data_IF_967722853255
#
_entry.id   IF_967722853255
#
_cell.length_a   1.000
_cell.length_b   1.000
_cell.length_c   1.000
_cell.angle_alpha   90.00
_cell.angle_beta   90.00
_cell.angle_gamma   90.00
#
_symmetry.space_group_name_H-M   'P 1'
#
loop_
_entity.id
_entity.type
_entity.pdbx_description
1 polymer ?
#
# COMPACT_ATOMS: atom_id res chain seq x y z
N UNK A 1 56.50 -30.08 5.41
CA UNK A 1 55.26 -28.43 5.02
C UNK A 1 54.97 -28.92 3.92
N UNK A 2 54.63 -29.92 3.33
CA UNK A 2 54.15 -30.15 2.08
C UNK A 2 52.37 -30.69 2.30
N UNK A 3 52.29 -31.47 3.56
CA UNK A 3 50.98 -31.61 4.24
C UNK A 3 49.98 -30.72 4.41
N UNK A 4 50.03 -29.48 5.18
CA UNK A 4 49.55 -28.43 5.02
C UNK A 4 48.81 -27.53 3.97
N UNK A 5 49.38 -27.55 2.87
CA UNK A 5 49.08 -26.80 1.74
C UNK A 5 48.09 -27.65 1.16
N UNK A 6 47.94 -29.13 1.47
CA UNK A 6 46.89 -29.79 0.86
C UNK A 6 45.91 -30.26 1.41
N UNK A 7 45.94 -29.78 2.72
CA UNK A 7 44.84 -29.61 4.14
C UNK A 7 43.87 -28.15 3.56
N UNK A 8 44.92 -26.84 3.04
CA UNK A 8 44.69 -25.98 2.98
C UNK A 8 43.61 -25.44 1.13
N UNK A 9 44.57 -26.34 0.38
CA UNK A 9 43.73 -26.54 -0.73
C UNK A 9 42.28 -26.95 -0.63
N UNK A 10 42.58 -27.96 0.27
CA UNK A 10 41.21 -29.20 0.25
C UNK A 10 39.91 -28.53 0.83
N UNK A 11 40.71 -27.23 1.87
CA UNK A 11 39.59 -26.32 2.82
C UNK A 11 38.70 -25.43 1.58
N UNK A 12 39.59 -24.45 0.82
CA UNK A 12 39.39 -23.67 -0.05
C UNK A 12 38.23 -24.41 -1.07
N UNK A 13 38.33 -25.65 -1.31
CA UNK A 13 37.65 -26.03 -2.60
C UNK A 13 36.34 -26.59 -2.23
N UNK A 14 36.26 -26.82 -0.70
CA UNK A 14 34.58 -26.98 0.26
C UNK A 14 34.35 -25.69 0.14
N UNK A 15 35.01 -24.16 0.46
CA UNK A 15 34.39 -23.70 0.46
C UNK A 15 33.97 -23.02 -0.60
N UNK A 16 34.59 -23.46 -2.00
CA UNK A 16 33.79 -22.93 -3.07
C UNK A 16 32.97 -23.55 -3.55
N UNK A 17 32.97 -25.05 -3.31
CA UNK A 17 31.65 -25.94 -3.64
C UNK A 17 30.69 -25.61 -3.23
N UNK A 18 30.40 -25.20 -1.61
CA UNK A 18 29.45 -24.50 -0.69
C UNK A 18 28.77 -23.37 -1.48
N UNK A 19 30.05 -21.86 -1.68
CA UNK A 19 29.85 -21.22 -2.07
C UNK A 19 29.15 -20.86 -3.57
N UNK A 20 29.58 -22.07 -4.44
CA UNK A 20 28.94 -22.95 -6.00
C UNK A 20 27.32 -23.22 -6.02
N UNK A 21 27.16 -23.85 -4.45
CA UNK A 21 25.63 -24.50 -4.16
C UNK A 21 25.10 -23.39 -3.69
N UNK A 22 25.70 -22.56 -2.84
CA UNK A 22 24.63 -20.92 -2.61
C UNK A 22 24.28 -20.40 -3.73
N UNK A 23 25.04 -20.24 -5.02
CA UNK A 23 25.05 -19.65 -6.35
C UNK A 23 24.00 -20.62 -7.15
N UNK A 24 23.77 -21.66 -6.53
CA UNK A 24 22.40 -22.33 -7.47
C UNK A 24 21.47 -22.30 -7.00
N UNK A 25 21.12 -22.05 -5.82
CA UNK A 25 20.03 -22.02 -5.54
C UNK A 25 18.95 -20.93 -6.10
N UNK A 26 18.39 -21.31 -7.20
CA UNK A 26 17.77 -21.03 -7.43
C UNK A 26 16.17 -19.84 -6.86
N UNK A 27 16.07 -19.09 -6.83
CA UNK A 27 15.54 -18.11 -6.24
C UNK A 27 13.87 -18.32 -6.81
N UNK A 28 13.15 -18.91 -5.57
CA UNK A 28 11.70 -19.34 -6.19
C UNK A 28 10.77 -18.38 -6.53
N UNK A 29 10.48 -18.60 -8.12
CA UNK A 29 9.84 -17.34 -8.41
C UNK A 29 8.74 -16.77 -7.73
N UNK A 30 9.14 -15.51 -7.49
CA UNK A 30 8.33 -14.87 -6.35
C UNK A 30 6.64 -14.64 -7.44
N UNK A 31 6.14 -15.03 -7.00
CA UNK A 31 4.46 -14.94 -7.22
C UNK A 31 4.32 -12.87 -7.53
N UNK A 32 3.70 -12.93 -8.39
CA UNK A 32 3.35 -11.34 -8.98
C UNK A 32 2.59 -11.14 -7.69
N UNK A 33 2.84 -9.87 -6.98
CA UNK A 33 1.88 -9.78 -6.23
C UNK A 33 0.36 -9.10 -6.38
N UNK A 34 -0.72 -9.34 -6.03
CA UNK A 34 -1.95 -9.58 -6.39
C UNK A 34 -2.87 -8.82 -5.62
N UNK A 35 -3.86 -7.77 -6.26
CA UNK A 35 -4.49 -6.32 -5.63
C UNK A 35 -5.30 -6.96 -4.90
N UNK A 36 -5.18 -6.52 -3.85
CA UNK A 36 -6.50 -6.78 -3.26
C UNK A 36 -7.39 -5.87 -2.05
N UNK A 37 -7.29 -4.45 -3.34
CA UNK A 37 -8.01 -3.75 -2.87
C UNK A 37 -8.61 -2.69 -4.11
N UNK A 38 -9.72 -1.93 -4.35
CA UNK A 38 -9.97 -0.82 -4.88
C UNK A 38 -9.34 0.14 -5.39
N UNK A 39 -9.35 1.10 -6.18
CA UNK A 39 -8.27 2.32 -6.56
C UNK A 39 -9.38 2.97 -6.13
N UNK A 40 -8.86 4.06 -5.47
CA UNK A 40 -9.67 5.52 -5.58
C UNK A 40 -8.58 6.34 -5.85
N UNK A 41 -9.11 7.67 -5.90
CA UNK A 41 -8.35 9.11 -5.81
C UNK A 41 -9.07 10.29 -5.47
N UNK A 42 -7.81 10.36 -4.35
CA UNK A 42 -8.45 11.44 -3.10
C UNK A 42 -8.35 13.05 -4.02
N UNK A 43 -9.40 13.09 -4.05
CA UNK A 43 -9.77 14.39 -5.12
C UNK A 43 -10.11 15.81 -3.44
N UNK A 44 -9.72 16.04 -2.45
CA UNK A 44 -10.39 17.13 -1.31
C UNK A 44 -10.96 16.86 -0.41
N UNK A 45 -10.84 17.60 0.29
CA UNK A 45 -11.94 17.36 1.69
C UNK A 45 -13.26 18.35 1.29
N UNK A 46 -14.01 17.63 2.33
CA UNK A 46 -15.16 18.07 2.40
C UNK A 46 -15.45 19.66 1.89
N UNK A 47 -16.13 20.50 1.43
CA UNK A 47 -15.97 21.83 1.51
C UNK A 47 -17.33 22.62 1.22
N UNK A 48 -17.52 23.21 1.00
CA UNK A 48 -18.86 24.56 0.82
C UNK A 48 -17.77 25.38 -0.45
N UNK A 49 -18.33 26.26 -1.00
CA UNK A 49 -17.90 27.51 -1.63
C UNK A 49 -16.26 28.29 -1.39
N UNK A 50 -16.33 28.38 -0.16
CA UNK A 50 -15.50 28.91 0.82
C UNK A 50 -14.82 28.87 1.55
N UNK A 51 -15.40 27.87 2.03
CA UNK A 51 -14.40 27.20 3.34
C UNK A 51 -14.74 25.67 3.09
N UNK A 52 -13.10 24.73 3.84
CA UNK A 52 -13.22 23.42 3.56
C UNK A 52 -13.13 23.13 5.14
N UNK A 53 -13.20 21.30 5.19
CA UNK A 53 -13.59 20.71 6.58
C UNK A 53 -12.77 19.64 5.79
N UNK A 54 -11.24 19.59 6.61
CA UNK A 54 -10.06 18.86 6.68
C UNK A 54 -10.74 17.27 7.24
N UNK A 55 -11.97 17.39 8.11
CA UNK A 55 -12.23 16.35 8.96
C UNK A 55 -12.76 15.18 7.87
N UNK A 56 -13.57 15.33 6.60
CA UNK A 56 -13.72 14.83 5.49
C UNK A 56 -12.60 14.44 4.57
N UNK A 57 -12.79 13.71 4.14
CA UNK A 57 -12.00 13.91 2.68
C UNK A 57 -12.66 12.65 1.49
N UNK A 58 -12.95 13.43 0.56
CA UNK A 58 -13.77 13.08 -0.85
C UNK A 58 -12.87 12.41 -1.93
N UNK A 59 -13.30 10.65 -1.46
CA UNK A 59 -12.77 10.01 -2.69
C UNK A 59 -13.79 9.64 -3.77
N UNK A 60 -13.10 9.83 -5.29
CA UNK A 60 -13.63 9.21 -6.09
C UNK A 60 -13.13 7.65 -6.43
N UNK A 61 -14.22 6.48 -6.46
CA UNK A 61 -13.50 4.70 -6.20
C UNK A 61 -13.58 4.27 -8.26
N UNK A 62 -12.49 4.40 -8.49
CA UNK A 62 -12.73 3.40 -9.75
C UNK A 62 -13.50 2.95 -10.05
N UNK A 63 -14.88 3.51 -11.75
CA UNK A 63 -15.17 2.45 -12.07
C UNK A 63 -17.31 2.34 -11.47
N UNK A 64 -16.89 3.23 -9.94
CA UNK A 64 -18.40 3.50 -9.07
C UNK A 64 -18.80 4.90 -9.62
N UNK A 65 -20.00 4.93 -10.60
CA UNK A 65 -20.50 5.73 -11.03
C UNK A 65 -21.98 6.52 -10.34
N UNK A 66 -22.60 5.67 -9.32
CA UNK A 66 -23.90 5.93 -8.88
C UNK A 66 -23.49 6.02 -7.69
N UNK A 67 -24.80 6.28 -6.58
CA UNK A 67 -24.82 6.54 -5.39
C UNK A 67 -24.97 4.90 -4.76
N UNK A 68 -25.60 4.57 -5.43
CA UNK A 68 -25.98 2.60 -4.70
C UNK A 68 -24.67 1.73 -5.37
N UNK A 69 -24.35 1.92 -6.32
CA UNK A 69 -22.65 1.24 -6.25
C UNK A 69 -21.85 1.89 -4.63
N UNK A 70 -21.35 3.04 -4.70
CA UNK A 70 -20.86 3.62 -4.08
C UNK A 70 -21.41 2.87 -1.88
N UNK A 71 -22.33 2.74 -2.16
CA UNK A 71 -22.83 2.34 -0.20
C UNK A 71 -22.04 1.03 -0.48
N UNK A 72 -22.38 0.60 -1.11
CA UNK A 72 -21.24 -1.50 -1.01
C UNK A 72 -19.75 -0.69 -0.02
N UNK A 73 -19.58 0.32 -0.49
CA UNK A 73 -17.92 1.20 0.54
C UNK A 73 -17.87 1.66 1.51
N UNK A 74 -19.35 1.32 1.76
CA UNK A 74 -19.74 2.29 3.49
C UNK A 74 -18.90 1.57 4.22
N UNK A 75 -18.07 1.70 5.24
CA UNK A 75 -17.52 1.19 6.32
C UNK A 75 -16.66 -0.01 6.05
N UNK A 76 -15.43 0.41 4.59
CA UNK A 76 -14.85 -0.41 4.16
C UNK A 76 -13.67 0.18 4.92
N UNK A 77 -12.43 -0.09 5.46
CA UNK A 77 -11.17 0.44 5.19
C UNK A 77 -10.43 1.28 4.24
N UNK A 78 -9.81 2.21 4.16
CA UNK A 78 -9.02 2.75 2.84
C UNK A 78 -7.33 3.06 3.80
N UNK A 79 -6.77 3.42 3.22
CA UNK A 79 -5.02 3.38 3.09
C UNK A 79 -4.31 4.38 1.90
N UNK A 80 -4.25 5.35 2.49
CA UNK A 80 -3.57 6.45 2.04
C UNK A 80 -1.72 5.90 2.03
N UNK A 81 -1.00 5.55 1.01
CA UNK A 81 0.26 4.94 1.00
C UNK A 81 0.90 5.34 0.20
N UNK A 82 1.83 6.16 1.04
CA UNK A 82 3.16 7.61 0.56
C UNK A 82 4.66 7.05 0.99
N UNK A 83 5.47 7.16 -0.23
CA UNK A 83 7.31 7.09 0.25
C UNK A 83 7.46 8.88 0.60
N UNK A 84 8.78 8.64 2.01
CA UNK A 84 8.92 9.46 2.19
C UNK A 84 10.33 9.16 1.99
N UNK A 85 11.53 10.64 1.66
CA UNK A 85 13.04 10.18 1.65
C UNK A 85 13.51 9.52 2.67
N UNK A 86 13.01 10.08 4.15
CA UNK A 86 13.71 9.34 5.59
C UNK A 86 13.27 8.15 5.68
N UNK A 87 13.63 7.24 6.00
CA UNK A 87 13.19 5.99 6.37
C UNK A 87 12.92 6.45 8.42
N UNK A 88 11.76 5.69 8.40
CA UNK A 88 11.09 5.56 9.66
C UNK A 88 10.96 3.98 9.90
N UNK A 89 11.75 3.82 11.08
CA UNK A 89 11.65 2.21 11.61
C UNK A 89 12.15 1.18 10.37
N UNK A 90 13.28 2.06 9.92
CA UNK A 90 13.46 0.75 8.96
C UNK A 90 12.84 1.03 7.66
N UNK A 91 11.83 1.74 7.24
CA UNK A 91 11.23 1.67 6.12
C UNK A 91 10.47 3.04 5.56
N UNK A 92 10.87 3.29 4.19
CA UNK A 92 10.34 4.11 3.21
C UNK A 92 8.82 4.88 3.04
N UNK A 93 8.13 4.04 3.19
CA UNK A 93 6.82 3.52 3.36
C UNK A 93 6.07 3.74 4.36
N UNK A 94 4.94 4.81 3.98
CA UNK A 94 4.31 5.16 5.52
C UNK A 94 2.71 5.29 4.71
N UNK A 95 1.71 4.52 5.79
CA UNK A 95 0.21 4.33 5.63
C UNK A 95 -0.49 5.49 6.45
N UNK A 96 -1.14 5.93 6.27
CA UNK A 96 -2.31 6.76 6.81
C UNK A 96 -3.96 6.11 6.74
N UNK A 97 -4.24 5.37 7.70
CA UNK A 97 -5.43 4.09 7.53
C UNK A 97 -6.65 5.14 8.18
N UNK A 98 -8.12 5.17 7.57
CA UNK A 98 -9.18 5.59 7.71
C UNK A 98 -10.25 4.69 7.34
N UNK A 99 -11.01 5.16 7.35
CA UNK A 99 -12.84 4.33 6.92
C UNK A 99 -13.55 4.87 6.04
N UNK A 100 -14.09 4.47 5.26
CA UNK A 100 -15.49 5.11 4.59
C UNK A 100 -16.59 5.33 5.26
N UNK A 101 -16.80 6.59 5.58
CA UNK A 101 -18.17 6.59 6.66
C UNK A 101 -19.94 6.65 5.63
N UNK A 102 -19.79 7.38 4.17
CA UNK A 102 -20.85 7.39 4.26
C UNK A 102 -20.10 7.80 2.28
N UNK A 103 -21.19 7.92 1.47
CA UNK A 103 -21.25 8.43 0.25
C UNK A 103 -21.46 9.73 0.00
N UNK A 104 -21.34 10.65 -0.83
CA UNK A 104 -21.40 11.96 -1.19
C UNK A 104 -21.44 11.93 -2.62
N UNK A 105 -22.77 13.03 -2.77
CA UNK A 105 -23.57 13.70 -4.41
C UNK A 105 -24.01 12.32 -5.09
N UNK A 106 -24.37 11.90 -5.75
CA UNK A 106 -24.91 10.82 -6.88
C UNK A 106 -23.78 10.40 -8.05
N UNK A 107 -22.52 10.87 -7.99
CA UNK A 107 -21.76 10.22 -8.85
C UNK A 107 -20.74 9.57 -8.27
N UNK A 108 -21.16 8.77 -7.37
CA UNK A 108 -20.49 7.66 -6.34
C UNK A 108 -18.91 7.95 -5.77
N UNK A 109 -18.88 8.98 -5.41
CA UNK A 109 -18.07 9.98 -4.32
C UNK A 109 -18.65 9.00 -3.02
N UNK A 110 -17.41 8.93 -2.13
CA UNK A 110 -17.49 8.72 -0.68
C UNK A 110 -16.69 9.54 -0.04
N UNK A 111 -17.76 9.70 1.05
CA UNK A 111 -16.59 10.55 1.96
C UNK A 111 -16.01 9.38 3.41
N UNK A 112 -14.89 9.61 3.62
CA UNK A 112 -13.50 9.15 3.93
C UNK A 112 -13.36 9.69 5.30
N UNK A 113 -12.87 9.45 6.72
CA UNK A 113 -12.36 9.68 8.04
C UNK A 113 -10.88 9.20 8.08
N UNK A 114 -10.27 9.87 8.11
CA UNK A 114 -8.56 9.17 8.20
C UNK A 114 -8.70 9.50 9.92
N UNK A 115 -7.35 8.78 10.51
CA UNK A 115 -6.95 8.66 12.25
C UNK A 115 -6.71 9.65 11.85
N UNK A 116 -5.55 10.41 11.05
CA UNK A 116 -4.77 11.87 10.46
C UNK A 116 -5.70 12.20 9.28
N UNK A 117 -5.75 13.42 9.60
CA UNK A 117 -6.29 14.36 8.01
C UNK A 117 -5.03 13.87 7.17
N UNK A 118 -5.95 13.67 6.40
CA UNK A 118 -4.88 13.69 4.69
C UNK A 118 -3.87 15.00 4.55
N UNK A 119 -2.81 15.18 4.40
CA UNK A 119 -2.25 16.45 3.81
C UNK A 119 -2.70 16.76 2.20
N UNK A 120 -2.97 18.38 2.10
CA UNK A 120 -3.76 18.47 0.97
C UNK A 120 -2.68 18.54 -0.28
N UNK A 121 -1.34 17.97 -0.33
CA UNK A 121 -0.18 16.87 -1.25
C UNK A 121 -0.90 15.66 -1.60
N UNK A 122 -1.68 15.34 -1.11
CA UNK A 122 -2.68 14.20 -1.52
C UNK A 122 -3.80 13.91 -2.38
N UNK A 123 -4.00 15.36 -2.86
CA UNK A 123 -5.21 15.33 -3.53
C UNK A 123 -5.03 14.86 -5.27
N UNK A 124 -5.40 14.65 -6.18
CA UNK A 124 -4.91 13.52 -6.76
C UNK A 124 -4.06 12.75 -7.08
N UNK A 125 -3.82 12.02 -5.76
CA UNK A 125 -3.51 11.13 -5.25
C UNK A 125 -4.19 9.72 -5.59
N UNK A 126 -3.92 8.01 -5.49
CA UNK A 126 -4.19 7.24 -5.60
C UNK A 126 -4.15 6.60 -4.13
N UNK A 127 -5.31 6.06 -3.26
CA UNK A 127 -5.84 5.99 -2.54
C UNK A 127 -6.48 4.02 -2.23
N UNK A 128 -6.30 3.80 -1.78
CA UNK A 128 -6.64 2.03 -1.85
C UNK A 128 -7.95 2.02 -0.49
N UNK A 129 -8.46 1.42 -0.99
CA UNK A 129 -9.92 0.96 -0.49
C UNK A 129 -10.31 -0.74 -0.94
N UNK A 130 -9.77 -1.04 0.64
CA UNK A 130 -10.07 -2.16 1.30
C UNK A 130 -11.37 -3.17 0.93
N UNK A 131 -11.56 -4.44 0.76
CA UNK A 131 -12.50 -5.20 0.51
C UNK A 131 -13.24 -5.06 1.92
N UNK A 132 -12.61 -4.82 3.54
CA UNK A 132 -12.61 -5.90 4.57
C UNK A 132 -12.80 -3.90 5.46
N UNK A 133 -13.86 -4.19 6.53
CA UNK A 133 -14.62 -5.29 7.00
C UNK A 133 -15.70 -5.50 5.90
N UNK A 134 -16.41 -7.53 5.25
CA UNK A 134 -17.19 -6.97 4.68
C UNK A 134 -18.79 -7.72 5.72
N UNK A 135 -19.85 -6.77 5.13
CA UNK A 135 -20.99 -7.02 5.21
C UNK A 135 -22.13 -7.57 4.20
N UNK A 136 -21.78 -8.05 3.07
CA UNK A 136 -22.08 -8.84 2.25
C UNK A 136 -22.07 -10.22 3.03
#
# INVERSE_FOLDING_TARGET
>A
MEENKNKEKTSIKKKNKVKKQLKNKKSSKKTQAVRLYEKGVILGYKRSQRNQDPNFTLIAIKNVNTKQHAQFYVGKRVAYVYRTNKHHNGVKIKCIWGKVCRTHGNNGVIRAKFRTHIPPKAFGDRVRILMYPSNI
#
